data_IF_824105840968
#
_entry.id   IF_824105840968
#
_cell.length_a   1.000
_cell.length_b   1.000
_cell.length_c   1.000
_cell.angle_alpha   90.00
_cell.angle_beta   90.00
_cell.angle_gamma   90.00
#
_symmetry.space_group_name_H-M   'P 1'
#
loop_
_entity.id
_entity.type
_entity.pdbx_description
1 polymer ?
#
# COMPACT_ATOMS: atom_id res chain seq x y z
N UNK A 1 -12.97 -5.50 25.36
CA UNK A 1 -12.45 -4.30 25.47
C UNK A 1 -12.58 -3.86 23.92
N UNK A 2 -13.63 -2.81 23.45
CA UNK A 2 -13.31 -2.53 22.16
C UNK A 2 -12.20 -1.70 21.57
N UNK A 3 -11.35 -2.08 20.97
CA UNK A 3 -10.32 -1.35 20.40
C UNK A 3 -10.42 -0.01 19.85
N UNK A 4 -10.32 1.12 20.14
CA UNK A 4 -10.79 2.07 19.65
C UNK A 4 -10.05 2.66 18.35
N UNK A 5 -10.32 2.62 17.24
CA UNK A 5 -9.48 2.84 15.98
C UNK A 5 -9.27 4.53 15.84
N UNK A 6 -8.21 5.02 16.15
CA UNK A 6 -7.90 6.14 15.95
C UNK A 6 -6.66 6.39 15.14
N UNK A 7 -7.16 6.64 13.62
CA UNK A 7 -5.82 7.03 13.24
C UNK A 7 -5.50 8.46 13.00
N UNK A 8 -4.09 8.71 13.55
CA UNK A 8 -3.50 9.90 14.08
C UNK A 8 -2.65 10.74 12.76
N UNK A 9 -2.52 12.15 13.00
CA UNK A 9 -2.45 13.13 11.87
C UNK A 9 -1.45 13.38 13.24
N UNK A 10 -0.29 13.75 12.41
CA UNK A 10 1.07 14.77 13.08
C UNK A 10 1.33 15.29 12.40
N UNK A 11 1.49 16.84 13.35
CA UNK A 11 1.88 17.85 12.79
C UNK A 11 3.38 18.31 12.79
N UNK A 12 4.41 18.45 12.49
CA UNK A 12 5.66 18.62 12.27
C UNK A 12 6.57 20.09 11.42
N UNK A 13 7.34 20.11 12.32
CA UNK A 13 8.40 21.19 11.02
C UNK A 13 9.35 20.41 10.63
N UNK A 14 9.76 20.56 9.31
CA UNK A 14 11.15 19.95 8.56
C UNK A 14 12.15 21.03 9.03
N UNK A 15 12.91 20.77 9.38
CA UNK A 15 14.24 21.50 9.26
C UNK A 15 15.12 21.00 7.96
N UNK A 16 15.23 21.13 6.96
CA UNK A 16 16.33 20.86 5.49
C UNK A 16 17.33 22.40 5.80
N UNK A 17 18.04 22.75 7.05
CA UNK A 17 18.85 23.69 7.63
C UNK A 17 18.24 25.35 7.23
N UNK A 18 17.31 25.59 8.56
CA UNK A 18 16.42 26.94 8.58
C UNK A 18 16.18 27.45 10.05
N UNK A 19 16.60 28.12 10.61
CA UNK A 19 16.75 28.76 12.02
C UNK A 19 15.42 28.88 12.33
N UNK A 20 14.14 28.54 11.87
CA UNK A 20 12.85 28.74 12.73
C UNK A 20 12.79 27.11 13.45
N UNK A 21 13.30 27.06 14.31
CA UNK A 21 12.92 25.77 14.87
C UNK A 21 11.91 26.05 16.67
N UNK A 22 11.60 27.39 16.56
CA UNK A 22 10.47 27.67 18.16
C UNK A 22 9.35 26.97 18.20
N UNK A 23 8.62 26.76 17.23
CA UNK A 23 7.25 26.94 17.35
C UNK A 23 6.41 25.36 17.09
N UNK A 24 7.39 24.32 17.11
CA UNK A 24 6.63 22.60 16.93
C UNK A 24 7.27 22.20 17.70
N UNK A 25 6.44 20.85 18.67
CA UNK A 25 6.33 19.87 19.51
C UNK A 25 7.39 19.11 18.91
N UNK A 26 7.75 18.65 17.47
CA UNK A 26 8.81 17.47 16.72
C UNK A 26 9.27 18.50 15.39
N UNK A 27 10.58 17.43 15.57
CA UNK A 27 11.23 18.37 14.33
C UNK A 27 11.86 16.99 13.66
N UNK A 28 11.49 16.90 11.54
CA UNK A 28 11.67 16.09 10.92
C UNK A 28 13.22 16.12 10.20
N UNK A 29 13.95 15.36 10.21
CA UNK A 29 15.47 15.63 9.82
C UNK A 29 15.36 14.64 8.41
N UNK A 30 15.57 14.78 7.23
CA UNK A 30 16.27 13.70 5.88
C UNK A 30 17.37 13.26 6.48
N UNK A 31 17.29 11.86 6.53
CA UNK A 31 18.51 11.19 6.63
C UNK A 31 18.78 10.08 4.99
N UNK A 32 18.20 10.49 4.22
CA UNK A 32 18.21 9.88 3.16
C UNK A 32 17.42 9.28 2.28
N UNK A 33 17.49 8.40 1.32
CA UNK A 33 16.51 7.50 0.77
C UNK A 33 16.87 6.20 1.33
N UNK A 34 15.83 4.79 1.30
CA UNK A 34 16.34 3.94 1.59
C UNK A 34 17.23 2.88 0.92
N UNK A 35 17.96 2.20 1.17
CA UNK A 35 19.38 1.10 0.75
C UNK A 35 18.31 0.60 -0.28
N UNK A 36 18.95 0.76 -1.72
CA UNK A 36 18.68 -0.07 -3.20
C UNK A 36 17.45 0.90 -3.52
N UNK A 37 17.49 0.66 -5.17
CA UNK A 37 17.17 1.40 -6.03
C UNK A 37 15.08 0.88 -6.38
N UNK A 38 14.37 1.29 -5.86
CA UNK A 38 12.85 1.82 -6.38
C UNK A 38 11.95 3.15 -6.14
N UNK A 39 11.36 3.13 -7.31
CA UNK A 39 11.05 4.95 -7.51
C UNK A 39 9.54 5.23 -6.68
N UNK A 40 9.04 3.73 -5.87
CA UNK A 40 7.78 4.20 -5.03
C UNK A 40 8.16 4.02 -3.88
N UNK A 41 9.68 4.12 -3.09
CA UNK A 41 9.64 3.83 -1.93
C UNK A 41 10.16 5.21 -0.92
N UNK A 42 9.65 4.77 0.28
CA UNK A 42 9.51 6.31 1.18
C UNK A 42 11.06 6.96 1.76
N UNK A 43 11.13 8.36 2.22
CA UNK A 43 12.34 8.36 2.37
C UNK A 43 12.19 8.41 4.12
N UNK A 44 13.35 8.18 4.34
CA UNK A 44 13.88 7.77 5.64
C UNK A 44 14.13 9.07 6.25
N UNK A 45 13.49 9.39 7.29
CA UNK A 45 13.35 10.50 8.53
C UNK A 45 13.78 10.21 9.63
N UNK A 46 14.37 11.26 10.34
CA UNK A 46 14.52 11.22 11.79
C UNK A 46 13.20 12.06 12.53
N UNK A 47 12.63 11.37 13.56
CA UNK A 47 11.74 12.82 14.36
C UNK A 47 11.54 12.16 15.61
N UNK A 48 12.15 13.32 16.11
CA UNK A 48 13.21 13.33 17.39
C UNK A 48 11.63 13.65 18.49
N UNK A 49 10.99 12.93 18.97
CA UNK A 49 9.70 12.87 20.28
C UNK A 49 10.21 12.74 21.94
N UNK A 50 10.23 14.03 22.44
CA UNK A 50 10.61 14.16 23.62
C UNK A 50 11.88 13.82 24.02
N UNK A 51 13.22 13.59 23.26
CA UNK A 51 14.53 13.54 24.18
C UNK A 51 14.98 12.18 23.19
N UNK A 52 13.70 11.39 22.63
CA UNK A 52 14.34 10.15 21.83
C UNK A 52 14.25 10.32 20.24
N UNK A 53 15.23 9.99 19.66
CA UNK A 53 15.09 9.78 17.95
C UNK A 53 14.40 8.54 17.42
N UNK A 54 13.46 8.49 16.90
CA UNK A 54 12.82 7.62 15.72
C UNK A 54 12.62 7.79 14.27
N UNK A 55 13.20 6.55 13.98
CA UNK A 55 13.20 6.50 12.44
C UNK A 55 12.16 6.65 11.98
N UNK A 56 11.38 6.91 10.49
CA UNK A 56 10.10 6.88 9.91
C UNK A 56 10.45 7.04 8.44
N UNK A 57 9.74 5.69 7.60
CA UNK A 57 9.55 5.90 6.44
C UNK A 57 8.36 6.81 5.79
N UNK A 58 8.87 8.09 4.97
CA UNK A 58 7.77 8.83 4.76
C UNK A 58 7.32 8.47 2.97
N UNK A 59 6.13 7.96 2.73
CA UNK A 59 5.95 8.22 1.60
C UNK A 59 5.07 9.52 1.37
N UNK A 60 5.13 9.72 0.42
CA UNK A 60 3.78 11.08 -0.47
C UNK A 60 3.12 10.00 -0.97
N UNK A 61 1.74 10.14 -0.51
CA UNK A 61 0.46 9.60 -1.34
C UNK A 61 0.60 10.55 -2.82
N UNK A 62 1.27 11.51 -2.74
CA UNK A 62 1.13 12.64 -4.30
C UNK A 62 1.94 11.40 -5.21
N UNK A 63 1.01 11.00 -6.28
CA UNK A 63 1.72 9.85 -7.44
C UNK A 63 3.02 10.28 -7.74
N UNK A 64 4.04 10.51 -6.75
CA UNK A 64 5.66 10.67 -6.95
C UNK A 64 6.10 9.99 -8.04
N UNK A 65 5.91 8.73 -8.02
CA UNK A 65 6.86 7.99 -8.92
C UNK A 65 6.28 8.18 -10.54
N UNK A 66 5.08 8.70 -10.74
CA UNK A 66 4.48 8.85 -12.18
C UNK A 66 5.39 10.33 -12.20
N UNK A 67 5.38 11.19 -11.74
CA UNK A 67 5.84 13.11 -11.79
C UNK A 67 7.47 12.45 -12.23
N UNK A 68 8.19 11.67 -11.30
CA UNK A 68 9.88 10.92 -12.09
C UNK A 68 9.37 10.55 -12.74
N UNK A 69 9.03 9.35 -13.13
CA UNK A 69 8.90 8.48 -14.41
C UNK A 69 8.61 9.38 -15.54
N UNK A 70 7.75 10.28 -15.74
CA UNK A 70 7.11 11.32 -16.48
C UNK A 70 9.00 12.43 -16.94
N UNK A 71 9.52 12.95 -15.76
CA UNK A 71 10.51 13.67 -15.90
C UNK A 71 11.43 13.00 -16.21
N UNK A 72 12.26 11.86 -16.02
CA UNK A 72 12.92 11.09 -16.75
C UNK A 72 12.75 10.61 -17.93
N UNK A 73 11.33 10.43 -18.71
CA UNK A 73 11.24 10.34 -19.78
C UNK A 73 11.51 11.77 -20.36
N UNK A 74 11.45 12.88 -20.08
CA UNK A 74 10.86 13.72 -20.36
C UNK A 74 12.93 14.32 -21.07
N UNK A 75 12.83 14.08 -20.22
CA UNK A 75 15.14 14.25 -20.27
C UNK A 75 15.54 13.46 -21.19
N UNK A 76 14.84 11.78 -21.32
CA UNK A 76 15.15 11.33 -22.26
C UNK A 76 14.74 11.25 -23.55
N UNK A 77 14.28 12.52 -23.74
CA UNK A 77 13.26 12.50 -25.00
C UNK A 77 12.22 12.09 -25.32
N UNK A 78 11.49 10.86 -24.65
CA UNK A 78 10.73 10.18 -24.91
C UNK A 78 9.29 10.22 -24.80
N UNK A 79 8.95 10.77 -25.72
CA UNK A 79 7.26 11.63 -25.57
C UNK A 79 6.50 10.72 -25.92
N UNK A 80 6.50 9.71 -26.30
CA UNK A 80 5.35 8.20 -26.38
C UNK A 80 5.25 7.77 -25.26
N UNK A 81 6.27 7.90 -24.34
CA UNK A 81 6.04 7.02 -22.92
C UNK A 81 5.70 8.08 -22.11
N UNK A 82 6.10 9.57 -22.26
CA UNK A 82 5.38 10.91 -21.53
C UNK A 82 3.48 10.75 -21.82
N UNK A 83 3.26 11.10 -22.94
CA UNK A 83 1.81 11.00 -23.39
C UNK A 83 1.25 9.51 -22.74
N UNK A 84 1.94 8.05 -22.85
CA UNK A 84 1.41 7.05 -22.05
C UNK A 84 1.04 7.47 -20.69
N UNK A 85 2.09 7.92 -20.02
CA UNK A 85 2.06 7.67 -18.31
C UNK A 85 0.95 9.50 -18.37
N UNK A 86 0.95 10.17 -18.54
CA UNK A 86 -0.29 11.34 -18.14
C UNK A 86 -0.86 10.94 -18.91
N UNK A 87 -1.27 11.07 -19.95
CA UNK A 87 -2.67 10.79 -20.87
C UNK A 87 -3.50 9.79 -20.52
N UNK A 88 -3.22 8.51 -20.03
CA UNK A 88 -3.35 7.14 -19.55
C UNK A 88 -3.51 6.67 -18.39
N UNK A 89 -2.10 6.73 -17.52
CA UNK A 89 -2.12 6.29 -16.13
C UNK A 89 -2.95 7.58 -15.29
N UNK A 90 -2.68 8.78 -15.12
CA UNK A 90 -3.22 9.52 -14.74
C UNK A 90 -4.73 9.71 -14.68
N UNK A 91 -5.50 9.84 -15.31
CA UNK A 91 -6.76 9.35 -15.62
C UNK A 91 -7.47 7.90 -15.23
N UNK A 92 -6.87 7.12 -15.62
CA UNK A 92 -7.26 5.49 -15.33
C UNK A 92 -7.13 5.44 -13.67
N UNK A 93 -6.42 5.78 -12.64
CA UNK A 93 -6.59 6.18 -11.01
C UNK A 93 -7.64 6.44 -10.57
N UNK A 94 -8.09 8.13 -11.29
CA UNK A 94 -9.34 8.94 -10.91
C UNK A 94 -10.15 8.35 -11.26
N UNK A 95 -10.58 7.28 -12.99
CA UNK A 95 -11.48 6.75 -12.87
C UNK A 95 -11.99 5.68 -12.06
N UNK A 96 -10.89 4.57 -12.18
CA UNK A 96 -10.69 3.51 -11.09
C UNK A 96 -11.67 4.06 -9.93
N UNK A 97 -11.07 5.04 -8.95
CA UNK A 97 -11.64 5.57 -7.82
C UNK A 97 -13.21 5.22 -7.63
N UNK A 98 -13.58 6.51 -9.03
CA UNK A 98 -14.80 6.35 -9.40
C UNK A 98 -15.98 5.26 -10.00
N UNK A 99 -15.47 3.72 -10.43
CA UNK A 99 -15.78 2.92 -11.24
C UNK A 99 -15.89 3.41 -12.28
N UNK A 100 -15.55 4.51 -12.76
CA UNK A 100 -15.94 4.79 -14.36
C UNK A 100 -14.84 4.02 -15.23
N UNK A 101 -15.47 4.09 -16.32
CA UNK A 101 -15.00 3.45 -17.68
C UNK A 101 -14.66 4.14 -18.60
N UNK A 102 -15.23 5.28 -19.18
CA UNK A 102 -14.86 6.02 -20.06
C UNK A 102 -13.88 7.16 -19.50
N UNK A 103 -12.63 7.04 -20.92
CA UNK A 103 -11.71 8.15 -21.19
C UNK A 103 -11.65 9.13 -21.40
N UNK A 104 -12.02 10.51 -21.24
CA UNK A 104 -12.44 11.28 -21.53
C UNK A 104 -11.33 12.57 -22.29
N UNK A 105 -11.34 12.97 -23.29
CA UNK A 105 -10.50 14.01 -24.05
C UNK A 105 -9.24 14.30 -22.83
N UNK A 106 -9.42 14.42 -21.46
CA UNK A 106 -8.53 14.87 -20.61
C UNK A 106 -7.31 14.48 -20.32
N UNK A 107 -6.97 13.41 -21.34
CA UNK A 107 -5.44 12.90 -20.97
C UNK A 107 -4.71 13.52 -22.07
N UNK A 108 -5.37 14.43 -23.10
CA UNK A 108 -4.37 15.34 -23.68
C UNK A 108 -4.00 16.94 -23.27
N UNK A 109 -5.56 16.95 -22.48
CA UNK A 109 -5.35 18.26 -21.50
C UNK A 109 -4.45 18.50 -20.42
N UNK A 110 -4.26 17.14 -19.69
CA UNK A 110 -2.91 17.05 -19.17
C UNK A 110 -1.98 16.57 -19.18
N UNK A 111 -1.48 16.49 -20.48
CA UNK A 111 -0.06 16.26 -21.03
C UNK A 111 0.06 17.67 -21.62
N UNK A 112 -0.88 18.51 -22.48
CA UNK A 112 -0.39 19.97 -22.39
C UNK A 112 0.02 20.99 -21.61
N UNK A 113 -1.05 20.59 -20.56
CA UNK A 113 -0.28 21.36 -19.52
C UNK A 113 0.79 21.19 -19.00
N UNK A 114 1.02 20.02 -18.66
CA UNK A 114 2.72 19.38 -18.43
C UNK A 114 3.74 20.16 -19.30
N UNK A 115 3.52 19.42 -20.16
CA UNK A 115 4.53 20.27 -21.39
C UNK A 115 4.65 21.67 -21.17
N UNK A 116 3.56 22.47 -21.08
CA UNK A 116 3.45 24.39 -21.18
C UNK A 116 4.31 24.05 -19.46
N UNK A 117 3.62 23.56 -18.65
CA UNK A 117 4.44 23.95 -17.28
C UNK A 117 6.17 23.62 -17.15
N UNK A 118 7.03 22.48 -17.84
CA UNK A 118 7.88 22.33 -18.01
C UNK A 118 8.83 23.22 -18.81
N UNK A 119 8.11 23.91 -19.54
CA UNK A 119 8.85 25.06 -20.91
C UNK A 119 8.82 26.12 -19.99
N UNK A 120 8.00 26.55 -18.84
CA UNK A 120 7.61 28.26 -18.44
C UNK A 120 7.93 28.06 -16.91
N UNK A 121 8.10 26.97 -16.32
CA UNK A 121 8.24 27.14 -14.74
C UNK A 121 9.89 26.97 -14.48
N UNK A 122 10.48 27.93 -14.22
CA UNK A 122 11.86 27.60 -13.13
C UNK A 122 11.99 27.03 -12.52
N UNK A 123 11.09 26.43 -11.46
CA UNK A 123 10.99 25.64 -10.25
C UNK A 123 11.24 23.82 -11.14
N UNK A 124 10.57 23.68 -11.93
CA UNK A 124 10.45 22.62 -12.47
C UNK A 124 12.14 22.52 -13.79
N UNK A 125 12.32 23.67 -14.07
CA UNK A 125 13.79 23.96 -14.60
C UNK A 125 14.94 23.47 -13.78
N UNK A 126 14.83 23.87 -13.13
CA UNK A 126 15.78 23.73 -11.96
C UNK A 126 15.70 22.28 -11.74
N UNK A 127 14.30 21.51 -11.45
CA UNK A 127 14.71 20.32 -10.62
C UNK A 127 15.27 19.31 -11.99
N UNK A 128 14.88 19.75 -13.23
CA UNK A 128 15.23 18.98 -14.77
C UNK A 128 16.79 19.15 -14.45
N UNK A 129 17.53 20.49 -14.27
CA UNK A 129 19.04 20.56 -14.21
C UNK A 129 19.59 19.98 -13.46
N UNK A 130 19.07 19.66 -11.93
CA UNK A 130 19.52 18.97 -11.20
C UNK A 130 19.30 17.50 -11.52
N UNK A 131 18.63 17.06 -11.72
CA UNK A 131 18.52 15.33 -12.81
C UNK A 131 19.40 15.14 -13.34
N UNK A 132 19.81 16.26 -14.19
CA UNK A 132 20.79 16.14 -15.84
C UNK A 132 22.60 15.96 -14.82
N UNK A 133 22.32 16.79 -13.37
CA UNK A 133 23.53 16.91 -12.73
C UNK A 133 24.02 15.55 -11.86
N UNK A 134 22.67 14.06 -11.70
CA UNK A 134 23.16 13.12 -10.79
C UNK A 134 22.54 13.71 -9.69
N UNK A 135 21.54 14.70 -9.32
CA UNK A 135 21.16 14.84 -8.17
C UNK A 135 19.94 13.91 -7.90
N UNK A 136 19.45 13.43 -6.93
CA UNK A 136 18.23 12.91 -6.74
C UNK A 136 17.05 13.76 -6.49
N UNK A 137 15.95 13.31 -7.04
CA UNK A 137 15.10 13.82 -7.10
C UNK A 137 14.42 13.64 -4.96
N UNK A 138 14.33 14.34 -4.67
CA UNK A 138 13.14 14.63 -3.03
C UNK A 138 12.23 15.00 -3.40
N UNK A 139 11.53 14.45 -1.75
CA UNK A 139 9.86 14.63 -1.84
C UNK A 139 9.50 16.15 -1.83
N UNK A 140 10.49 17.20 -1.86
CA UNK A 140 10.04 18.26 -1.62
C UNK A 140 9.67 19.15 -3.33
N UNK A 141 11.03 18.18 -3.83
CA UNK A 141 10.98 18.69 -5.71
C UNK A 141 9.84 18.60 -5.60
N UNK A 142 9.04 16.67 -5.53
CA UNK A 142 8.08 16.77 -6.28
C UNK A 142 6.81 16.97 -5.88
N UNK A 143 6.68 17.23 -4.72
CA UNK A 143 5.65 18.46 -4.21
C UNK A 143 5.80 19.60 -5.02
N UNK A 144 6.84 20.35 -4.65
CA UNK A 144 6.71 21.78 -5.47
C UNK A 144 6.42 21.51 -7.03
N UNK A 145 6.56 20.75 -7.55
CA UNK A 145 6.27 20.21 -9.07
C UNK A 145 4.86 20.24 -9.53
N UNK A 146 4.22 19.10 -8.39
CA UNK A 146 2.50 19.08 -8.17
C UNK A 146 2.14 20.14 -8.37
N UNK A 147 2.30 21.00 -6.65
CA UNK A 147 2.03 22.07 -6.97
C UNK A 147 1.78 23.33 -8.38
N UNK A 148 3.30 23.10 -8.39
CA UNK A 148 2.82 24.22 -9.65
C UNK A 148 1.99 23.35 -10.65
N UNK A 149 2.14 22.58 -11.04
CA UNK A 149 1.18 21.58 -12.33
C UNK A 149 0.28 22.11 -11.44
N UNK A 150 -0.53 22.21 -10.73
CA UNK A 150 -2.09 21.93 -10.26
C UNK A 150 -2.03 23.51 -10.32
N UNK A 151 -1.40 24.23 -9.65
CA UNK A 151 -1.71 25.34 -9.97
C UNK A 151 -1.91 26.44 -11.51
N UNK A 152 -1.01 25.67 -12.52
CA UNK A 152 -1.05 25.64 -13.64
C UNK A 152 -2.33 25.44 -14.56
N UNK A 153 -2.75 24.25 -13.91
CA UNK A 153 -4.43 23.60 -14.36
C UNK A 153 -4.82 22.87 -13.68
N UNK A 154 -6.04 23.36 -13.06
CA UNK A 154 -7.28 23.18 -12.29
C UNK A 154 -7.73 21.94 -12.05
N UNK A 155 -7.73 21.58 -13.61
CA UNK A 155 -8.58 20.33 -13.64
C UNK A 155 -6.89 18.79 -13.07
N UNK A 156 -6.17 19.11 -13.09
CA UNK A 156 -5.08 18.36 -12.35
C UNK A 156 -5.50 18.11 -10.40
N UNK A 157 -6.15 19.07 -10.13
CA UNK A 157 -6.67 18.86 -8.72
C UNK A 157 -7.65 17.70 -8.47
N UNK A 158 -8.40 17.25 -9.46
CA UNK A 158 -9.14 16.31 -9.56
C UNK A 158 -8.19 14.71 -10.07
N UNK A 159 -7.76 14.84 -11.40
CA UNK A 159 -7.00 14.08 -11.64
C UNK A 159 -5.93 13.32 -10.64
N UNK A 160 -5.21 14.72 -10.04
CA UNK A 160 -3.95 13.78 -9.35
C UNK A 160 -4.13 14.32 -7.98
N UNK A 161 -5.17 15.68 -7.94
CA UNK A 161 -5.56 15.41 -6.06
C UNK A 161 -6.30 14.10 -5.58
N UNK A 162 -7.38 13.89 -5.86
CA UNK A 162 -8.12 12.64 -6.07
C UNK A 162 -7.68 11.48 -5.83
N UNK A 163 -6.55 10.77 -6.46
CA UNK A 163 -5.74 9.56 -6.79
C UNK A 163 -4.76 10.04 -5.32
N UNK A 164 -4.25 10.88 -4.80
CA UNK A 164 -3.15 11.46 -3.88
C UNK A 164 -3.71 11.46 -2.62
N UNK A 165 -4.66 12.08 -2.55
CA UNK A 165 -5.57 12.26 -1.13
C UNK A 165 -5.91 10.85 -0.90
N UNK A 166 -6.62 9.39 -1.59
CA UNK A 166 -7.23 8.51 -1.52
C UNK A 166 -5.78 7.55 -1.27
N UNK A 167 -5.07 7.23 -1.94
CA UNK A 167 -3.68 7.16 -1.58
C UNK A 167 -3.06 6.99 0.07
N UNK A 168 -3.12 8.36 0.44
CA UNK A 168 -3.22 9.05 1.80
C UNK A 168 -4.14 8.25 3.03
N UNK A 169 -5.48 8.58 2.44
CA UNK A 169 -6.38 8.19 3.56
C UNK A 169 -6.27 6.42 3.60
N UNK A 170 -6.57 6.27 2.14
CA UNK A 170 -6.54 4.19 2.29
C UNK A 170 -5.33 3.69 3.21
N UNK A 171 -4.44 4.02 2.82
CA UNK A 171 -2.62 3.44 3.52
C UNK A 171 -3.09 3.98 4.94
N UNK A 172 -3.29 4.84 5.24
CA UNK A 172 -3.17 5.13 6.97
C UNK A 172 -3.90 4.30 7.55
N UNK A 173 -5.47 4.23 6.93
CA UNK A 173 -6.60 4.15 7.85
C UNK A 173 -6.71 2.29 7.40
N UNK A 174 -5.67 1.77 6.42
CA UNK A 174 -6.08 -0.02 6.51
C UNK A 174 -4.72 -0.30 6.94
N UNK A 175 -3.88 0.38 7.30
CA UNK A 175 -2.83 0.13 8.01
C UNK A 175 -2.98 0.04 9.59
N UNK A 176 -3.80 1.32 10.29
CA UNK A 176 -3.68 1.39 11.33
C UNK A 176 -5.02 0.06 11.71
N UNK A 177 -6.34 -0.24 10.91
CA UNK A 177 -7.10 -1.81 11.46
C UNK A 177 -5.87 -2.75 11.21
N UNK A 178 -5.07 -2.78 10.50
CA UNK A 178 -4.26 -4.18 10.39
C UNK A 178 -3.44 -4.09 11.69
N UNK A 179 -3.13 -3.10 11.91
CA UNK A 179 -1.81 -3.02 13.60
C UNK A 179 -2.90 -3.46 14.25
N UNK A 180 -4.51 -2.82 14.08
CA UNK A 180 -5.23 -3.84 16.00
C UNK A 180 -5.20 -5.34 15.72
N UNK A 181 -5.00 -5.84 14.32
CA UNK A 181 -4.69 -7.09 14.54
C UNK A 181 -3.00 -7.42 15.16
N UNK A 182 -2.02 -6.74 14.86
CA UNK A 182 -0.78 -7.30 14.91
C UNK A 182 -0.98 -7.19 16.72
N UNK A 183 -1.35 -6.00 17.17
CA UNK A 183 -1.15 -6.23 18.85
C UNK A 183 -2.03 -7.41 19.10
N UNK A 184 -2.80 -8.41 18.71
CA UNK A 184 -3.44 -9.37 19.18
C UNK A 184 -1.99 -10.61 19.10
N UNK A 185 -0.78 -10.26 18.67
CA UNK A 185 0.19 -11.51 18.65
C UNK A 185 1.53 -10.69 18.83
N UNK A 186 1.82 -9.15 18.72
CA UNK A 186 3.40 -8.50 18.83
C UNK A 186 3.33 -7.40 19.79
N UNK A 187 4.22 -7.34 20.23
CA UNK A 187 4.49 -6.49 21.04
C UNK A 187 4.47 -4.74 20.73
N UNK A 188 3.79 -3.78 21.42
CA UNK A 188 3.66 -2.57 20.45
C UNK A 188 4.74 -1.61 20.27
N UNK A 189 5.64 -1.73 20.23
CA UNK A 189 7.19 -1.35 19.60
C UNK A 189 7.60 -2.28 18.55
N UNK A 190 7.04 -3.51 18.01
CA UNK A 190 7.31 -3.69 17.01
C UNK A 190 5.53 -3.67 15.84
N UNK A 191 5.11 -2.95 16.47
CA UNK A 191 4.10 -2.63 15.36
C UNK A 191 4.00 -1.28 15.07
N UNK A 192 4.09 -1.54 13.29
CA UNK A 192 4.41 0.07 12.51
C UNK A 192 3.18 0.49 12.89
N UNK A 193 3.56 2.20 12.96
CA UNK A 193 2.33 3.29 13.17
C UNK A 193 2.57 3.84 11.80
N UNK A 194 0.91 3.75 11.05
CA UNK A 194 1.09 4.80 9.93
C UNK A 194 0.05 5.93 10.32
N UNK A 195 0.89 7.15 10.09
CA UNK A 195 0.31 8.24 10.07
C UNK A 195 0.41 9.17 9.01
N UNK A 196 -0.57 10.28 9.24
CA UNK A 196 -0.85 11.59 8.21
C UNK A 196 0.25 12.12 9.04
N UNK A 197 1.31 12.91 8.24
CA UNK A 197 2.39 13.92 8.31
C UNK A 197 1.77 15.54 7.88
N UNK A 198 1.56 16.26 8.42
CA UNK A 198 1.34 17.61 7.80
C UNK A 198 2.36 18.24 8.23
N UNK A 199 2.88 19.23 7.57
CA UNK A 199 3.83 20.19 7.65
C UNK A 199 2.89 21.75 8.57
N UNK A 200 3.61 21.99 9.61
CA UNK A 200 3.11 22.98 10.43
C UNK A 200 2.64 24.31 9.84
N UNK A 201 3.32 25.18 8.78
CA UNK A 201 2.81 26.18 8.48
C UNK A 201 3.20 26.33 6.45
N UNK A 202 2.76 24.78 6.42
CA UNK A 202 2.60 24.78 4.88
C UNK A 202 1.30 23.68 4.40
N UNK A 203 0.86 23.50 3.45
CA UNK A 203 -0.52 22.55 3.43
C UNK A 203 0.10 21.28 2.71
N UNK A 204 1.83 21.04 3.40
CA UNK A 204 2.19 19.60 2.36
C UNK A 204 1.52 18.06 3.49
N UNK A 205 1.22 17.37 3.00
CA UNK A 205 0.63 16.12 3.44
C UNK A 205 1.55 14.47 2.86
N UNK A 206 1.93 14.08 3.81
CA UNK A 206 2.28 13.15 3.54
C UNK A 206 2.34 11.74 4.27
N UNK A 207 2.17 10.60 3.95
CA UNK A 207 2.22 9.44 5.01
C UNK A 207 3.71 9.22 5.25
N UNK A 208 3.27 9.31 7.01
CA UNK A 208 4.31 8.39 8.06
C UNK A 208 4.18 7.08 8.09
N UNK A 209 5.53 6.41 8.15
CA UNK A 209 5.30 5.03 8.81
C UNK A 209 6.43 4.64 9.83
N UNK A 210 6.56 4.79 10.70
CA UNK A 210 7.60 4.51 11.94
C UNK A 210 8.26 3.41 11.45
N UNK A 211 9.58 3.36 11.32
CA UNK A 211 10.03 2.04 10.83
C UNK A 211 10.49 1.45 12.88
N UNK A 212 10.43 0.00 12.90
CA UNK A 212 10.55 -1.22 14.01
C UNK A 212 12.19 -1.01 13.90
N UNK A 213 12.73 -0.08 14.85
CA UNK A 213 14.46 0.38 14.31
C UNK A 213 15.24 -0.43 15.43
N UNK A 214 14.51 -1.60 16.52
CA UNK A 214 15.58 -2.40 17.25
C UNK A 214 15.65 -3.58 16.02
N UNK A 215 17.15 -3.61 16.17
CA UNK A 215 18.00 -4.45 15.04
C UNK A 215 17.37 -5.91 14.92
N UNK A 216 16.12 -6.85 15.65
CA UNK A 216 15.55 -7.48 15.28
C UNK A 216 14.84 -7.52 14.16
N UNK A 217 14.39 -6.36 13.07
CA UNK A 217 13.89 -6.51 11.94
C UNK A 217 13.88 -6.96 10.83
N UNK A 218 13.55 -7.37 9.45
CA UNK A 218 13.99 -7.55 8.44
C UNK A 218 13.05 -7.94 7.58
N UNK A 219 13.29 -7.44 6.08
CA UNK A 219 12.22 -7.39 5.14
C UNK A 219 11.84 -9.08 4.92
N UNK A 220 11.19 -9.60 4.98
CA UNK A 220 10.80 -11.25 4.06
C UNK A 220 11.40 -11.09 3.45
N UNK A 221 11.53 -10.09 2.39
CA UNK A 221 12.01 -10.47 1.04
C UNK A 221 13.39 -10.55 0.78
N UNK A 222 14.06 -9.95 1.39
CA UNK A 222 15.42 -9.55 2.43
C UNK A 222 16.09 -10.69 2.86
N UNK A 223 15.16 -11.54 3.78
CA UNK A 223 15.76 -12.22 4.12
C UNK A 223 15.59 -13.87 3.34
N UNK A 224 14.96 -13.31 2.27
CA UNK A 224 14.48 -14.83 0.91
C UNK A 224 15.84 -14.43 0.26
N UNK A 225 16.38 -13.27 0.16
CA UNK A 225 17.42 -13.06 -0.94
C UNK A 225 18.45 -13.37 -0.31
N UNK A 226 19.04 -13.00 0.98
CA UNK A 226 20.10 -13.26 1.98
C UNK A 226 20.38 -15.10 1.62
N UNK A 227 19.80 -15.71 1.61
CA UNK A 227 19.38 -17.15 1.76
C UNK A 227 19.83 -17.83 0.16
N UNK A 228 19.20 -17.23 -0.74
CA UNK A 228 18.91 -17.80 -2.33
C UNK A 228 19.64 -17.11 -3.39
N UNK A 229 20.19 -15.88 -3.05
CA UNK A 229 20.58 -14.98 -3.71
C UNK A 229 22.21 -14.22 -3.81
N UNK A 230 22.43 -13.95 -2.33
CA UNK A 230 23.37 -13.59 -1.76
C UNK A 230 24.30 -14.57 -0.96
N UNK A 231 23.48 -15.80 -0.55
CA UNK A 231 24.46 -17.03 0.05
C UNK A 231 25.24 -17.88 -1.13
N UNK A 232 26.42 -18.04 -0.98
CA UNK A 232 27.40 -18.72 -2.49
C UNK A 232 26.67 -20.45 -1.97
N UNK A 233 25.35 -20.27 -1.86
CA UNK A 233 24.81 -21.72 -2.13
C UNK A 233 24.01 -22.28 -2.99
N UNK A 234 23.99 -23.36 -3.71
CA UNK A 234 22.78 -23.81 -5.19
C UNK A 234 21.46 -23.77 -4.23
N UNK A 235 20.37 -23.64 -4.91
CA UNK A 235 18.92 -23.72 -4.58
C UNK A 235 18.62 -24.69 -3.80
N UNK A 236 19.15 -25.81 -3.59
CA UNK A 236 18.79 -26.91 -3.02
C UNK A 236 19.63 -26.78 -1.24
N UNK A 237 20.63 -26.22 -1.79
CA UNK A 237 21.33 -25.78 -0.13
C UNK A 237 20.39 -24.75 0.87
N UNK A 238 20.33 -23.76 0.03
CA UNK A 238 19.70 -22.64 0.08
C UNK A 238 18.15 -23.15 0.45
N UNK A 239 17.52 -23.85 -0.13
CA UNK A 239 15.86 -24.34 0.20
C UNK A 239 16.18 -25.17 1.70
N UNK A 240 17.42 -25.72 1.45
CA UNK A 240 17.40 -26.29 3.33
C UNK A 240 17.55 -25.19 4.72
N UNK A 241 18.61 -24.25 4.06
CA UNK A 241 18.88 -23.08 4.62
C UNK A 241 17.48 -22.58 5.06
N UNK A 242 16.55 -22.18 4.24
CA UNK A 242 15.65 -21.54 4.19
C UNK A 242 14.67 -22.53 5.57
N UNK A 243 14.21 -23.48 5.31
CA UNK A 243 13.37 -24.60 5.92
C UNK A 243 14.19 -24.93 7.20
N UNK A 244 14.97 -25.00 7.64
CA UNK A 244 15.91 -24.83 8.82
C UNK A 244 15.33 -23.68 9.70
N UNK A 245 15.74 -22.25 9.33
CA UNK A 245 15.40 -21.17 9.75
C UNK A 245 13.95 -21.05 10.26
N UNK A 246 13.20 -21.54 8.88
CA UNK A 246 11.95 -21.38 9.55
C UNK A 246 11.32 -22.49 10.16
N UNK A 247 11.39 -23.57 10.15
CA UNK A 247 11.53 -24.72 11.10
C UNK A 247 12.17 -24.54 12.94
N UNK A 248 12.69 -24.25 12.55
CA UNK A 248 13.40 -23.69 14.38
C UNK A 248 12.74 -22.35 15.13
N UNK A 249 12.61 -21.00 14.15
CA UNK A 249 11.82 -20.13 14.80
C UNK A 249 10.29 -19.79 14.36
N UNK A 250 9.91 -20.49 13.35
CA UNK A 250 8.72 -20.23 13.06
C UNK A 250 8.95 -19.41 12.02
N UNK A 251 7.40 -18.72 11.87
CA UNK A 251 6.93 -17.90 10.50
C UNK A 251 5.45 -17.08 10.56
N UNK A 252 5.35 -16.96 12.35
CA UNK A 252 3.72 -16.53 12.76
C UNK A 252 3.39 -15.78 12.15
N UNK A 253 2.24 -15.66 12.02
CA UNK A 253 1.00 -14.61 10.82
C UNK A 253 0.99 -14.73 9.36
N UNK A 254 2.51 -15.44 8.99
CA UNK A 254 2.48 -15.59 7.49
C UNK A 254 1.19 -15.53 6.07
N UNK A 255 0.67 -16.54 6.75
CA UNK A 255 -1.05 -16.74 6.03
C UNK A 255 -1.85 -15.77 6.74
N UNK A 256 -1.96 -15.45 7.93
CA UNK A 256 -2.83 -14.22 8.36
C UNK A 256 -2.25 -13.03 7.27
N UNK A 257 -1.33 -12.73 7.46
CA UNK A 257 -0.88 -11.36 6.74
C UNK A 257 -1.17 -11.26 4.94
N UNK A 258 -0.84 -13.09 4.51
CA UNK A 258 -1.44 -12.91 2.96
C UNK A 258 -2.92 -12.60 2.81
N UNK A 259 -3.50 -13.39 3.74
CA UNK A 259 -5.25 -13.11 3.74
C UNK A 259 -5.60 -11.46 4.26
N UNK A 260 -4.90 -10.73 4.95
CA UNK A 260 -5.29 -9.84 5.31
C UNK A 260 -5.17 -8.79 3.90
N UNK A 261 -4.24 -8.65 3.54
CA UNK A 261 -3.75 -8.07 1.86
C UNK A 261 -5.01 -8.05 0.89
N UNK A 262 -5.40 -9.95 1.05
CA UNK A 262 -6.24 -10.09 -0.01
C UNK A 262 -7.92 -9.69 0.46
N UNK A 263 -8.09 -9.77 1.82
CA UNK A 263 -9.61 -8.61 2.38
C UNK A 263 -9.54 -7.69 1.95
N UNK A 264 -8.11 -6.48 1.70
CA UNK A 264 -7.93 -5.16 1.28
C UNK A 264 -7.91 -5.17 0.14
N UNK A 265 -7.79 -6.20 -0.67
CA UNK A 265 -8.15 -6.10 -2.38
C UNK A 265 -7.02 -5.77 -3.09
N UNK A 266 -5.92 -6.02 -2.32
CA UNK A 266 -3.81 -6.27 -2.86
C UNK A 266 -4.08 -6.68 -4.30
N UNK A 267 -4.54 -6.97 -5.68
CA UNK A 267 -4.29 -8.03 -6.34
C UNK A 267 -3.05 -8.18 -7.05
N UNK A 268 -1.88 -6.98 -7.14
CA UNK A 268 -0.73 -7.07 -7.89
C UNK A 268 0.27 -6.65 -6.33
N UNK A 269 -0.25 -6.34 -5.43
CA UNK A 269 1.06 -5.98 -4.33
C UNK A 269 1.29 -7.01 -3.16
N UNK A 270 0.79 -8.10 -3.16
CA UNK A 270 1.08 -9.16 -2.39
C UNK A 270 2.26 -9.71 -2.79
N UNK A 271 3.40 -9.41 -1.63
CA UNK A 271 4.76 -9.86 -2.23
C UNK A 271 4.96 -9.66 -0.84
N UNK A 272 6.48 -10.74 -0.46
CA UNK A 272 7.19 -10.02 0.76
C UNK A 272 8.05 -9.23 0.98
N UNK A 273 8.16 -8.47 -0.25
CA UNK A 273 8.70 -6.93 0.18
C UNK A 273 7.75 -5.84 0.52
N UNK A 274 6.70 -6.33 1.03
CA UNK A 274 5.72 -5.63 1.51
C UNK A 274 5.57 -6.09 3.26
N UNK A 275 6.34 -7.17 3.68
CA UNK A 275 6.18 -8.10 4.44
C UNK A 275 7.55 -7.57 5.27
N UNK A 276 7.40 -7.34 6.48
CA UNK A 276 8.52 -7.77 8.03
C UNK A 276 8.70 -8.31 8.68
N UNK A 277 9.72 -9.22 8.69
CA UNK A 277 10.07 -10.19 9.75
C UNK A 277 10.79 -9.17 11.18
N UNK A 278 9.70 -9.86 12.32
CA UNK A 278 10.19 -9.36 13.42
C UNK A 278 10.87 -11.09 14.33
N UNK A 279 11.78 -10.81 14.99
CA UNK A 279 12.37 -11.57 16.01
C UNK A 279 11.64 -11.37 17.52
N UNK A 280 10.62 -12.27 17.83
CA UNK A 280 10.02 -11.17 19.24
C UNK A 280 9.60 -13.16 20.18
N UNK A 281 10.06 -12.92 21.11
CA UNK A 281 9.84 -14.48 21.97
C UNK A 281 10.86 -15.78 21.27
N UNK A 282 11.62 -15.37 20.74
CA UNK A 282 12.34 -16.32 20.37
C UNK A 282 11.97 -17.38 18.72
N UNK A 283 10.77 -16.52 18.16
CA UNK A 283 9.95 -16.49 17.01
C UNK A 283 10.47 -15.54 16.01
N UNK A 284 10.27 -15.76 14.80
CA UNK A 284 9.95 -15.07 13.96
C UNK A 284 8.10 -14.98 13.41
N UNK A 285 7.63 -13.65 13.20
CA UNK A 285 6.62 -13.42 13.28
C UNK A 285 6.10 -12.16 12.44
N UNK A 286 5.63 -11.83 10.93
CA UNK A 286 5.28 -11.80 10.47
C UNK A 286 4.37 -10.31 10.67
N UNK A 287 4.78 -8.64 9.89
CA UNK A 287 4.23 -7.77 10.64
C UNK A 287 3.91 -7.30 8.44
N UNK A 288 2.73 -6.99 8.28
CA UNK A 288 2.21 -6.60 7.13
C UNK A 288 2.95 -4.80 7.08
N UNK A 289 3.30 -4.18 5.95
CA UNK A 289 3.31 -2.86 6.02
C UNK A 289 2.82 -2.42 4.59
N UNK A 290 2.83 -1.04 4.38
CA UNK A 290 2.24 -1.08 3.00
C UNK A 290 1.08 -1.01 2.57
N UNK A 291 -0.02 -1.28 3.11
CA UNK A 291 -1.35 -2.15 2.69
C UNK A 291 -2.21 -1.07 2.05
N UNK A 292 -1.98 -1.06 0.79
CA UNK A 292 -2.93 0.28 0.22
C UNK A 292 -4.02 0.28 0.26
N UNK A 293 -5.00 -0.46 1.14
CA UNK A 293 -6.52 -0.50 1.19
C UNK A 293 -7.07 -0.19 0.05
N UNK A 294 -8.51 0.22 -0.16
CA UNK A 294 -9.36 0.55 -0.69
C UNK A 294 -9.39 -0.19 -2.23
N UNK A 295 -9.05 -0.91 -2.72
CA UNK A 295 -8.48 -1.11 -3.89
C UNK A 295 -9.54 -2.24 -4.67
N UNK A 296 -9.64 -3.54 -4.93
CA UNK A 296 -10.36 -4.51 -5.38
C UNK A 296 -10.66 -5.75 -4.75
N UNK A 297 -11.96 -5.58 -4.26
CA UNK A 297 -13.05 -6.49 -3.74
C UNK A 297 -12.73 -7.59 -4.21
N UNK A 298 -12.27 -8.40 -3.81
CA UNK A 298 -12.24 -10.04 -4.74
C UNK A 298 -12.36 -10.92 -3.70
N UNK A 299 -13.80 -11.01 -3.03
CA UNK A 299 -14.79 -11.43 -2.63
C UNK A 299 -14.70 -12.96 -2.94
N UNK A 300 -15.06 -13.06 -4.20
CA UNK A 300 -15.11 -14.25 -4.91
C UNK A 300 -14.08 -14.96 -6.04
N UNK A 301 -14.23 -15.74 -6.46
CA UNK A 301 -12.96 -16.17 -7.43
C UNK A 301 -13.72 -15.58 -8.95
N UNK A 302 -12.41 -15.15 -10.01
CA UNK A 302 -13.03 -14.40 -10.74
C UNK A 302 -12.16 -15.23 -11.89
N UNK A 303 -12.71 -15.67 -13.27
CA UNK A 303 -11.85 -16.36 -14.11
C UNK A 303 -11.69 -15.08 -15.51
N UNK A 304 -10.56 -14.75 -15.44
CA UNK A 304 -9.74 -14.16 -16.79
C UNK A 304 -10.27 -14.64 -17.98
N UNK A 305 -10.33 -13.34 -19.35
CA UNK A 305 -10.81 -13.93 -20.54
C UNK A 305 -9.43 -14.97 -21.09
N UNK A 306 -8.25 -14.78 -20.47
CA UNK A 306 -7.27 -15.61 -20.88
C UNK A 306 -7.40 -17.32 -20.36
N UNK A 307 -8.39 -17.35 -19.38
CA UNK A 307 -8.70 -18.23 -18.46
C UNK A 307 -7.95 -18.64 -16.96
N UNK A 308 -7.24 -17.48 -16.89
CA UNK A 308 -6.43 -17.80 -15.91
C UNK A 308 -7.65 -17.45 -14.80
N UNK A 309 -7.66 -18.14 -13.10
CA UNK A 309 -8.67 -17.66 -12.16
C UNK A 309 -7.79 -16.91 -11.37
N UNK A 310 -8.02 -15.27 -11.06
CA UNK A 310 -7.55 -14.70 -10.05
C UNK A 310 -8.65 -15.00 -8.47
N UNK A 311 -8.18 -15.90 -7.72
CA UNK A 311 -8.73 -16.70 -6.06
C UNK A 311 -9.35 -15.15 -5.42
N UNK A 312 -10.44 -15.35 -4.87
CA UNK A 312 -11.12 -14.67 -3.84
C UNK A 312 -10.53 -14.87 -2.27
N UNK A 313 -10.77 -13.73 -1.59
CA UNK A 313 -10.75 -14.41 -0.12
C UNK A 313 -12.04 -15.45 0.67
N UNK A 314 -13.55 -14.84 0.00
CA UNK A 314 -14.38 -15.49 0.57
C UNK A 314 -14.15 -17.21 0.75
N UNK A 315 -14.26 -17.56 -0.33
CA UNK A 315 -13.80 -19.23 -0.89
C UNK A 315 -12.59 -20.01 0.39
N UNK A 316 -11.45 -18.52 0.43
CA UNK A 316 -10.57 -18.84 1.45
C UNK A 316 -10.38 -19.25 2.73
N UNK A 317 -11.82 -18.57 3.35
CA UNK A 317 -11.58 -18.52 4.67
C UNK A 317 -13.25 -19.10 5.46
N UNK A 318 -13.79 -20.02 4.08
CA UNK A 318 -15.09 -20.67 4.04
C UNK A 318 -14.50 -22.29 3.63
N UNK A 319 -13.17 -22.38 3.35
CA UNK A 319 -12.47 -23.90 3.59
C UNK A 319 -12.13 -24.07 4.56
N UNK A 320 -12.12 -25.75 4.58
CA UNK A 320 -11.60 -26.33 6.41
C UNK A 320 -10.51 -27.30 5.94
N UNK A 321 -10.30 -27.79 4.73
CA UNK A 321 -8.86 -28.49 4.33
C UNK A 321 -8.06 -27.50 4.58
N UNK A 322 -6.78 -27.79 5.35
CA UNK A 322 -5.99 -26.89 5.16
C UNK A 322 -4.72 -26.44 4.15
N UNK A 323 -4.69 -28.02 3.44
CA UNK A 323 -4.00 -27.64 2.60
C UNK A 323 -4.35 -27.17 1.04
N UNK A 324 -5.78 -27.11 0.92
CA UNK A 324 -6.42 -26.21 0.28
C UNK A 324 -6.49 -24.93 0.46
N UNK A 325 -6.54 -24.78 1.82
CA UNK A 325 -6.44 -22.98 2.39
C UNK A 325 -4.96 -22.45 1.82
N UNK A 326 -4.10 -23.09 2.52
CA UNK A 326 -2.62 -22.66 1.89
C UNK A 326 -2.42 -22.75 0.79
N UNK A 327 -2.68 -23.79 -0.05
CA UNK A 327 -2.56 -23.78 -1.65
C UNK A 327 -3.42 -22.42 -2.16
N UNK A 328 -4.49 -21.63 -1.75
CA UNK A 328 -5.17 -20.68 -2.12
C UNK A 328 -4.26 -19.22 -1.88
N UNK A 329 -3.48 -19.71 -0.54
CA UNK A 329 -2.62 -18.13 -0.11
C UNK A 329 -1.52 -17.87 -1.14
N UNK A 330 -1.13 -18.89 -1.21
CA UNK A 330 0.63 -18.92 -1.72
C UNK A 330 0.38 -19.61 -3.13
N UNK A 331 -0.95 -19.30 -3.63
CA UNK A 331 -1.51 -19.33 -5.18
C UNK A 331 -0.54 -17.63 -6.21
N UNK A 332 0.20 -18.43 -7.44
CA UNK A 332 0.41 -17.03 -7.61
C UNK A 332 -0.66 -15.90 -8.32
N UNK A 333 -1.84 -15.95 -8.31
CA UNK A 333 -2.92 -15.02 -8.09
C UNK A 333 -2.82 -14.02 -6.92
N UNK A 334 -2.49 -14.94 -5.84
CA UNK A 334 -2.70 -14.46 -4.06
C UNK A 334 -0.64 -13.60 -4.28
N UNK A 335 0.12 -14.57 -3.99
CA UNK A 335 1.35 -14.12 -3.38
C UNK A 335 2.29 -14.58 -4.61
N UNK A 336 3.03 -13.24 -5.19
CA UNK A 336 3.77 -12.95 -6.37
C UNK A 336 5.10 -12.76 -5.72
N UNK A 337 5.63 -13.51 -6.95
CA UNK A 337 7.43 -13.33 -7.13
C UNK A 337 8.09 -12.03 -7.21
N UNK A 338 7.23 -11.00 -6.98
CA UNK A 338 7.63 -9.48 -7.54
C UNK A 338 8.70 -9.23 -6.71
N UNK A 339 8.86 -10.06 -5.26
CA UNK A 339 10.69 -9.54 -4.71
C UNK A 339 11.54 -10.14 -5.06
N UNK A 340 11.41 -11.03 -6.83
CA UNK A 340 12.96 -11.26 -7.72
C UNK A 340 12.93 -11.03 -8.67
N UNK A 341 12.34 -9.71 -9.01
CA UNK A 341 11.70 -9.36 -10.45
C UNK A 341 13.54 -8.92 -10.81
N UNK A 342 14.08 -9.53 -11.64
CA UNK A 342 15.24 -9.46 -12.68
C UNK A 342 16.35 -10.06 -12.15
N UNK A 343 16.08 -11.71 -11.59
CA UNK A 343 16.46 -12.44 -10.77
C UNK A 343 15.74 -13.80 -11.96
N UNK A 344 17.04 -14.40 -12.52
CA UNK A 344 16.72 -15.17 -13.51
C UNK A 344 16.20 -16.49 -13.18
N UNK A 345 16.44 -17.25 -11.64
CA UNK A 345 16.12 -18.35 -11.10
C UNK A 345 14.45 -17.75 -10.70
N UNK A 346 13.87 -17.04 -10.73
CA UNK A 346 13.01 -15.94 -9.83
C UNK A 346 11.71 -17.30 -9.70
N UNK A 347 11.15 -18.29 -10.47
CA UNK A 347 10.52 -18.85 -10.46
C UNK A 347 10.29 -20.12 -9.97
N UNK A 348 11.63 -20.41 -9.77
CA UNK A 348 12.17 -21.43 -9.37
C UNK A 348 12.60 -21.01 -7.67
N UNK A 349 12.83 -20.04 -7.79
CA UNK A 349 13.29 -19.71 -6.14
C UNK A 349 12.04 -19.41 -5.41
N UNK A 350 11.11 -19.07 -5.82
CA UNK A 350 9.72 -18.72 -5.68
C UNK A 350 8.98 -19.50 -5.22
N UNK A 351 8.83 -20.68 -6.35
CA UNK A 351 8.12 -22.05 -6.07
C UNK A 351 8.96 -22.78 -4.93
N UNK A 352 10.03 -22.71 -4.77
CA UNK A 352 10.53 -23.25 -3.51
C UNK A 352 10.44 -22.61 -2.01
N UNK A 353 10.20 -21.50 -2.43
CA UNK A 353 10.33 -20.98 -0.78
C UNK A 353 8.29 -20.80 -0.66
N UNK A 354 7.64 -21.15 -1.92
CA UNK A 354 6.51 -21.63 -1.28
C UNK A 354 5.88 -22.93 -0.99
N UNK A 355 6.99 -23.92 -1.61
CA UNK A 355 6.58 -25.28 -0.99
C UNK A 355 7.18 -25.60 0.12
N UNK A 356 8.42 -24.66 1.08
CA UNK A 356 9.19 -24.86 2.21
C UNK A 356 8.08 -24.10 3.08
N UNK A 357 7.63 -23.37 3.14
CA UNK A 357 6.28 -22.52 3.54
C UNK A 357 4.95 -23.41 3.97
N UNK A 358 4.81 -24.12 2.81
CA UNK A 358 3.28 -25.08 2.96
C UNK A 358 4.41 -25.98 3.66
N UNK A 359 4.60 -26.80 3.38
CA UNK A 359 5.71 -28.18 3.73
C UNK A 359 5.78 -27.65 5.56
N UNK A 360 6.45 -26.65 5.85
CA UNK A 360 6.34 -26.55 7.39
C UNK A 360 5.39 -25.56 8.48
N UNK A 361 4.83 -24.77 7.42
CA UNK A 361 3.55 -24.36 8.48
C UNK A 361 2.11 -24.79 7.93
N UNK A 362 2.28 -26.13 7.31
CA UNK A 362 0.80 -26.20 7.22
C UNK A 362 -0.41 -26.52 8.41
N UNK A 363 0.34 -26.83 9.51
CA UNK A 363 -0.40 -26.72 11.18
C UNK A 363 -0.91 -25.40 11.41
N UNK A 364 -0.31 -24.26 11.39
CA UNK A 364 -0.61 -22.88 11.45
C UNK A 364 -1.76 -22.40 10.89
N UNK A 365 -1.79 -22.89 9.34
CA UNK A 365 -2.96 -21.58 8.48
C UNK A 365 -4.21 -22.04 9.06
N UNK A 366 -4.74 -22.96 9.27
CA UNK A 366 -6.37 -23.18 10.08
C UNK A 366 -6.22 -21.95 11.56
N UNK A 367 -4.90 -22.28 12.23
CA UNK A 367 -4.98 -21.26 13.22
C UNK A 367 -5.18 -19.50 13.11
N UNK A 368 -4.20 -19.47 12.13
CA UNK A 368 -4.15 -17.97 11.49
C UNK A 368 -5.47 -17.55 10.62
N UNK A 369 -6.23 -18.16 10.05
CA UNK A 369 -7.33 -17.78 9.06
C UNK A 369 -8.32 -17.86 10.28
N UNK A 370 -8.30 -18.59 11.06
CA UNK A 370 -9.72 -18.33 12.47
C UNK A 370 -9.45 -16.91 13.32
N UNK A 371 -7.90 -16.98 13.38
CA UNK A 371 -7.69 -15.85 14.24
C UNK A 371 -8.24 -14.45 13.58
N UNK A 372 -7.79 -14.19 12.23
CA UNK A 372 -8.03 -13.29 10.70
C UNK A 372 -9.99 -13.11 11.28
N UNK A 373 -10.59 -14.42 10.90
CA UNK A 373 -11.79 -14.32 11.62
C UNK A 373 -12.42 -13.71 12.49
N UNK A 374 -12.07 -14.17 13.61
CA UNK A 374 -12.37 -13.74 14.82
C UNK A 374 -12.05 -12.08 15.38
N UNK A 375 -10.81 -11.74 14.21
CA UNK A 375 -10.71 -9.77 14.11
C UNK A 375 -11.79 -9.29 13.60
N UNK A 376 -11.85 -10.12 12.45
CA UNK A 376 -13.33 -8.75 11.63
C UNK A 376 -14.76 -8.63 12.24
N UNK A 377 -15.07 -10.35 13.00
CA UNK A 377 -16.34 -10.15 13.78
C UNK A 377 -16.31 -9.43 14.75
N UNK A 378 -15.19 -8.76 15.07
CA UNK A 378 -15.00 -8.27 16.56
C UNK A 378 -15.10 -6.72 16.19
N UNK A 379 -14.83 -6.15 14.90
CA UNK A 379 -14.74 -4.84 14.44
C UNK A 379 -16.16 -4.23 14.68
N UNK A 380 -16.17 -2.99 14.63
CA UNK A 380 -17.66 -2.51 15.04
C UNK A 380 -17.61 -1.28 14.06
N UNK A 381 -18.78 -1.63 12.84
CA UNK A 381 -18.45 -1.29 11.42
C UNK A 381 -18.85 -0.12 11.84
N UNK A 382 -19.88 0.42 12.59
CA UNK A 382 -20.16 1.89 12.82
C UNK A 382 -19.12 2.56 13.55
N UNK A 383 -18.21 2.05 14.67
CA UNK A 383 -17.14 2.53 14.87
C UNK A 383 -15.70 3.18 13.89
N UNK A 384 -15.83 1.91 13.06
CA UNK A 384 -14.66 2.50 11.86
C UNK A 384 -15.39 2.94 10.88
N UNK A 385 -16.61 3.29 10.45
CA UNK A 385 -17.27 3.83 9.59
C UNK A 385 -17.17 5.32 9.83
N UNK A 386 -17.61 5.54 11.06
CA UNK A 386 -17.06 7.16 11.51
C UNK A 386 -16.13 7.01 11.70
N UNK A 387 -14.55 6.30 12.06
CA UNK A 387 -13.38 6.70 12.20
C UNK A 387 -12.71 6.97 10.81
N UNK A 388 -13.44 6.48 9.53
CA UNK A 388 -13.12 6.87 8.57
C UNK A 388 -13.12 8.12 8.01
N UNK A 389 -14.86 8.65 8.04
CA UNK A 389 -15.39 9.83 7.61
C UNK A 389 -14.82 10.76 8.57
N UNK A 390 -14.07 10.80 9.54
CA UNK A 390 -14.03 11.60 10.63
C UNK A 390 -12.38 12.03 10.26
N UNK A 391 -11.78 11.17 10.03
CA UNK A 391 -10.07 10.64 9.31
C UNK A 391 -10.08 11.66 8.15
N UNK A 392 -10.68 11.26 7.37
CA UNK A 392 -10.51 11.62 5.63
C UNK A 392 -11.51 13.34 5.67
N UNK A 393 -12.20 13.38 6.61
CA UNK A 393 -12.41 14.82 6.65
C UNK A 393 -11.10 15.87 6.89
N UNK A 394 -10.67 14.83 8.07
CA UNK A 394 -9.30 16.06 8.78
C UNK A 394 -8.52 16.16 7.51
N UNK A 395 -8.53 15.38 6.96
CA UNK A 395 -6.97 14.81 5.99
C UNK A 395 -7.38 15.82 4.94
N UNK A 396 -8.84 15.50 4.17
CA UNK A 396 -8.90 16.35 3.32
C UNK A 396 -8.87 17.94 3.50
N UNK A 397 -9.13 18.76 4.80
CA UNK A 397 -8.93 19.92 5.27
C UNK A 397 -7.91 20.25 5.24
N UNK A 398 -7.21 19.23 5.35
CA UNK A 398 -5.16 19.90 5.26
C UNK A 398 -4.58 19.91 3.96
N UNK A 399 -5.59 18.75 2.62
CA UNK A 399 -4.81 18.41 1.64
C UNK A 399 -5.01 19.98 0.62
N UNK A 400 -3.55 19.78 0.18
CA UNK A 400 -3.37 21.07 -0.98
C UNK A 400 -4.22 20.86 -2.12
N UNK A 401 -4.23 19.85 -2.21
CA UNK A 401 -4.94 19.24 -4.02
C UNK A 401 -6.34 19.50 -3.87
N UNK A 402 -7.35 19.79 -3.23
CA UNK A 402 -8.56 19.11 -2.95
C UNK A 402 -9.49 18.71 -4.45
N UNK A 403 -9.18 17.49 -4.26
CA UNK A 403 -10.57 17.35 -5.47
C UNK A 403 -12.26 17.89 -5.42
N UNK A 404 -12.81 18.19 -5.91
CA UNK A 404 -14.66 19.01 -5.27
C UNK A 404 -14.97 17.54 -4.07
N UNK A 405 -15.83 18.60 -3.64
CA UNK A 405 -16.16 17.69 -2.25
C UNK A 405 -17.70 16.51 -2.46
N UNK A 406 -17.95 17.39 -4.19
CA UNK A 406 -18.45 15.86 -4.52
C UNK A 406 -18.25 14.57 -5.01
N UNK A 407 -16.99 14.59 -5.87
CA UNK A 407 -16.36 13.65 -5.97
C UNK A 407 -15.80 12.96 -4.79
N UNK A 408 -14.69 13.84 -3.84
CA UNK A 408 -14.50 13.09 -2.97
C UNK A 408 -15.54 12.68 -1.69
N UNK A 409 -16.67 12.66 -1.49
CA UNK A 409 -17.98 12.32 -1.14
C UNK A 409 -18.35 10.96 -1.84
N UNK A 410 -18.53 10.88 -2.37
CA UNK A 410 -18.31 9.71 -3.81
C UNK A 410 -17.40 8.19 -3.61
N UNK A 411 -16.01 8.85 -3.78
CA UNK A 411 -14.95 7.49 -3.18
C UNK A 411 -15.09 7.32 -1.66
N UNK A 412 -15.54 8.35 -0.67
CA UNK A 412 -15.73 7.99 0.53
C UNK A 412 -16.67 6.86 0.86
N UNK A 413 -18.27 7.40 0.13
CA UNK A 413 -19.02 6.51 0.28
C UNK A 413 -18.37 4.84 -0.13
N UNK A 414 -17.87 4.85 -2.03
CA UNK A 414 -17.20 3.68 -2.02
C UNK A 414 -16.35 3.00 -1.16
N UNK A 415 -15.74 3.59 -0.30
CA UNK A 415 -14.43 3.02 1.30
C UNK A 415 -15.49 2.72 1.87
N UNK A 416 -16.92 3.22 2.60
CA UNK A 416 -17.62 2.87 3.28
C UNK A 416 -18.49 2.25 2.74
N UNK A 417 -18.93 1.40 1.75
CA UNK A 417 -19.56 0.55 1.29
C UNK A 417 -18.71 -0.72 1.22
N UNK A 418 -17.32 -0.85 0.86
CA UNK A 418 -16.31 -1.55 1.23
C UNK A 418 -15.81 -2.08 2.26
N UNK A 419 -15.82 -0.99 3.35
CA UNK A 419 -16.00 -1.57 4.99
C UNK A 419 -17.08 -2.26 4.99
N UNK A 420 -18.26 -1.76 4.60
CA UNK A 420 -19.91 -2.91 4.96
C UNK A 420 -19.71 -4.40 4.58
N UNK A 421 -19.37 -4.28 2.68
CA UNK A 421 -19.12 -5.32 2.41
C UNK A 421 -18.55 -6.52 3.04
N UNK A 422 -17.05 -5.85 3.59
CA UNK A 422 -16.37 -6.61 4.55
C UNK A 422 -16.80 -7.10 5.80
N UNK A 423 -17.32 -6.61 6.34
CA UNK A 423 -17.77 -7.01 7.92
C UNK A 423 -18.68 -7.18 7.98
N UNK A 424 -19.86 -7.09 7.08
CA UNK A 424 -21.32 -8.31 7.23
C UNK A 424 -20.84 -9.79 6.55
N UNK A 425 -19.73 -9.82 5.73
CA UNK A 425 -19.58 -11.22 5.02
C UNK A 425 -19.02 -11.90 6.77
N UNK A 426 -18.23 -11.43 7.37
CA UNK A 426 -17.54 -11.82 8.45
C UNK A 426 -18.72 -11.63 9.81
N UNK A 427 -19.79 -10.90 9.51
CA UNK A 427 -20.46 -11.01 10.86
C UNK A 427 -21.87 -12.05 10.39
N UNK A 428 -22.30 -11.96 9.48
CA UNK A 428 -23.26 -12.87 8.90
C UNK A 428 -23.21 -14.49 9.21
N UNK A 429 -21.62 -14.96 8.94
CA UNK A 429 -21.42 -16.56 9.35
C UNK A 429 -21.09 -16.74 10.86
N UNK A 430 -21.55 -15.72 11.35
CA UNK A 430 -21.48 -16.13 12.87
C UNK A 430 -22.75 -17.17 13.47
N UNK A 431 -23.58 -17.01 12.44
CA UNK A 431 -24.81 -18.09 12.80
C UNK A 431 -25.37 -18.56 11.76
N UNK A 432 -26.01 -20.20 11.42
CA UNK A 432 -26.14 -20.61 9.68
C UNK A 432 -25.46 -21.12 8.71
N UNK A 433 -25.08 -22.25 8.44
CA UNK A 433 -24.88 -23.20 7.73
C UNK A 433 -26.17 -23.41 7.55
N UNK A 434 -26.43 -22.59 5.85
CA UNK A 434 -28.28 -22.04 5.36
C UNK A 434 -28.19 -21.36 4.32
N UNK A 435 -27.80 -21.81 3.02
CA UNK A 435 -28.23 -22.00 1.71
C UNK A 435 -28.99 -20.21 1.51
N UNK A 436 -28.30 -19.49 0.91
CA UNK A 436 -28.96 -19.11 -0.35
C UNK A 436 -27.97 -18.55 -1.12
N UNK A 437 -28.24 -19.38 -2.28
CA UNK A 437 -27.69 -18.95 -3.69
C UNK A 437 -28.72 -17.92 -4.08
N UNK A 438 -28.39 -16.71 -4.86
CA UNK A 438 -29.19 -16.09 -5.57
C UNK A 438 -28.04 -15.45 -6.53
N UNK A 439 -27.90 -15.93 -8.04
CA UNK A 439 -27.45 -15.72 -9.24
C UNK A 439 -28.13 -14.02 -9.30
N UNK A 440 -27.48 -13.16 -9.39
CA UNK A 440 -27.30 -11.37 -9.81
C UNK A 440 -26.93 -12.05 -11.62
N UNK A 441 -27.67 -12.57 -12.78
CA UNK A 441 -28.08 -12.61 -13.51
C UNK A 441 -27.52 -11.00 -14.10
N UNK A 442 -26.95 -10.81 -14.99
CA UNK A 442 -26.74 -9.42 -15.92
C UNK A 442 -27.73 -9.23 -16.87
N UNK A 443 -28.28 -8.10 -16.18
CA UNK A 443 -29.59 -7.30 -17.20
C UNK A 443 -29.09 -7.05 -18.43
N UNK A 444 -28.89 -7.86 -19.81
CA UNK A 444 -28.56 -7.23 -21.13
C UNK A 444 -29.72 -6.63 -21.18
N UNK A 445 -29.62 -5.20 -22.29
CA UNK A 445 -30.70 -4.60 -22.68
C UNK A 445 -30.84 -5.14 -24.08
N UNK A 446 -32.22 -6.16 -24.10
CA UNK A 446 -32.95 -6.33 -25.32
C UNK A 446 -33.04 -4.64 -26.26
N UNK A 447 -32.72 -4.74 -27.40
CA UNK A 447 -33.01 -3.95 -28.36
C UNK A 447 -34.30 -4.57 -28.94
N UNK A 448 -35.13 -3.93 -29.36
CA UNK A 448 -36.71 -4.12 -29.58
C UNK A 448 -36.71 -2.55 -30.67
N UNK A 449 -36.41 -1.81 -32.01
CA UNK A 449 -37.35 -1.38 -32.66
C UNK A 449 -37.66 0.11 -32.55
#
# INVERSE_FOLDING_TARGET
MKTKLTPSIYKFILSLDTEDEKNSDYVVKHIGGRPKEGSDTGHLVSLAESGAESKIIVKAGITLSLVRQVTEHYLAKDDTKIEKKLGKFIPNDYFRLLNQTSTPEVGREINEAFLTLVEDNQVFTSVLAGVKKGKIINVYDIYHITFEMVKYNSLLNEYIGLPALFDLINGVFSQNIINLYHESYLNKENIPTAMVLAESNKVIVYIGSKMICDGNVTGLDELIKEIFINGNSDIKEAAQIFSTIISENGLDGIFAAILHRQIWGESADISPDNMLVVKEQGRLKVVNIDITGFRYERVNDSKLPNGIVILGWLKTISELNADVIADRLLDVSVFKPRYLNGIKEQEIIHHTVITALKAILLSEVKKEINTVKDFYSRLDLHEIQNALVKFSNEVYELFPFKPSTNIFNQVLERNNNFLSGILEHFSSNGDDVGVLGHDLEPVLAENNE
#
